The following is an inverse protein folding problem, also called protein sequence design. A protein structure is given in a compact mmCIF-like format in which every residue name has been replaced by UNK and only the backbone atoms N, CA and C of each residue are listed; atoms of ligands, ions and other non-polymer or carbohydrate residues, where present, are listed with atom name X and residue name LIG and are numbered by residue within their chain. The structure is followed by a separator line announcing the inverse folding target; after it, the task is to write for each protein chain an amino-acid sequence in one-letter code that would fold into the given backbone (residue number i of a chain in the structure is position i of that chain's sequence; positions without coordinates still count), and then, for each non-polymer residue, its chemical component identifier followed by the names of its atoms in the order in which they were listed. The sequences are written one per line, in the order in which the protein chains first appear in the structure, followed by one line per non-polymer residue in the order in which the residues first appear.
data_IF_252824121761
#
_entry.id   IF_252824121761
#
_cell.length_a   1.000
_cell.length_b   1.000
_cell.length_c   1.000
_cell.angle_alpha   90.00
_cell.angle_beta   90.00
_cell.angle_gamma   90.00
#
_symmetry.space_group_name_H-M   'P 1'
#
loop_
_entity.id
_entity.type
_entity.pdbx_description
1 polymer ?
#
# COMPACT_ATOMS: atom_id res chain seq x y z
N UNK A 1 1.98 3.92 -8.41
CA UNK A 1 2.25 3.78 -7.54
C UNK A 1 2.72 5.73 -6.99
N UNK A 2 2.23 6.52 -6.64
CA UNK A 2 2.44 7.80 -6.38
C UNK A 2 3.14 8.24 -5.05
N UNK A 3 4.12 9.16 -5.15
CA UNK A 3 5.20 9.55 -4.11
C UNK A 3 5.20 10.72 -4.07
N UNK A 4 5.58 11.72 -2.70
CA UNK A 4 5.56 13.12 -2.62
C UNK A 4 6.01 12.81 -1.49
N UNK A 5 7.24 13.91 -1.25
CA UNK A 5 7.58 14.72 -0.05
C UNK A 5 6.39 14.70 1.03
N UNK A 6 6.60 14.94 2.41
CA UNK A 6 6.49 15.66 3.10
C UNK A 6 6.15 16.89 3.21
N UNK A 7 5.43 18.00 3.57
CA UNK A 7 5.22 19.75 3.38
C UNK A 7 6.61 20.32 4.33
N UNK A 8 6.39 19.03 5.28
CA UNK A 8 7.34 19.64 6.44
C UNK A 8 8.96 19.09 6.63
N UNK A 9 9.20 18.25 5.59
CA UNK A 9 10.66 17.44 5.48
C UNK A 9 10.63 16.76 4.31
N UNK A 10 12.00 17.01 3.59
CA UNK A 10 12.42 16.10 2.79
C UNK A 10 12.59 14.87 2.60
N UNK A 11 12.91 14.75 4.50
CA UNK A 11 13.36 13.05 4.82
C UNK A 11 12.14 12.55 5.15
N UNK A 12 11.13 12.55 5.03
CA UNK A 12 9.65 11.90 4.96
C UNK A 12 8.99 11.78 3.68
N UNK A 13 8.51 10.55 2.95
CA UNK A 13 7.80 10.59 1.94
C UNK A 13 6.64 10.18 2.17
N UNK A 14 5.33 10.68 1.86
CA UNK A 14 4.02 9.73 1.33
C UNK A 14 3.79 9.22 0.21
N UNK A 15 3.51 8.09 0.15
CA UNK A 15 3.41 7.15 -1.28
C UNK A 15 2.22 6.57 -0.86
N UNK A 16 0.92 6.25 -2.27
CA UNK A 16 0.53 5.54 -2.09
C UNK A 16 0.43 4.95 -3.43
N UNK A 17 0.35 3.21 -3.57
CA UNK A 17 0.22 2.14 -3.81
C UNK A 17 -0.57 1.85 -4.27
N UNK A 18 -1.78 1.52 -6.16
CA UNK A 18 -2.46 1.06 -6.39
C UNK A 18 -1.94 -0.64 -6.58
N UNK A 19 -2.48 -0.94 -6.13
CA UNK A 19 -2.50 -2.26 -6.76
C UNK A 19 -3.68 -3.36 -7.61
N UNK A 20 -2.89 -4.23 -8.99
CA UNK A 20 -4.10 -3.99 -10.08
C UNK A 20 -4.15 -5.53 -10.14
N UNK A 21 -3.24 -6.21 -9.72
CA UNK A 21 -3.57 -8.39 -9.75
C UNK A 21 -2.45 -8.78 -8.78
N UNK A 22 -3.14 -9.94 -8.88
CA UNK A 22 -2.58 -11.16 -7.32
C UNK A 22 -3.63 -11.09 -6.26
N UNK A 23 -3.21 -11.58 -5.50
CA UNK A 23 -4.07 -11.73 -3.97
C UNK A 23 -4.50 -10.60 -3.85
N UNK A 24 -3.80 -9.28 -4.08
CA UNK A 24 -4.20 -7.97 -3.62
C UNK A 24 -4.55 -7.07 -4.30
N UNK A 25 -5.17 -7.49 -5.16
CA UNK A 25 -5.96 -6.64 -6.44
C UNK A 25 -7.23 -5.79 -5.76
N UNK A 26 -6.86 -4.77 -6.54
CA UNK A 26 -7.90 -3.31 -6.10
C UNK A 26 -6.94 -2.41 -4.71
N UNK A 27 -6.03 -2.82 -4.37
CA UNK A 27 -5.91 -2.55 -2.82
C UNK A 27 -5.38 -1.00 -2.99
N UNK A 28 -5.24 -0.34 -2.47
CA UNK A 28 -4.81 1.00 -1.62
C UNK A 28 -4.27 0.97 -1.27
N UNK A 29 -2.90 0.97 -1.00
CA UNK A 29 -2.21 0.92 0.25
C UNK A 29 -1.16 2.21 0.41
N UNK A 30 -1.85 3.19 1.69
CA UNK A 30 -0.80 4.04 1.71
C UNK A 30 0.31 4.07 3.02
N UNK A 31 1.52 4.33 2.41
CA UNK A 31 2.82 3.94 3.58
C UNK A 31 3.51 5.56 3.27
N UNK A 32 4.47 5.85 4.36
CA UNK A 32 5.70 6.54 4.44
C UNK A 32 6.98 6.18 4.56
N UNK A 33 7.78 6.80 3.68
CA UNK A 33 8.80 6.48 4.01
C UNK A 33 9.72 7.70 5.05
N UNK A 34 10.09 6.69 5.96
CA UNK A 34 10.95 8.04 6.77
C UNK A 34 12.38 7.54 6.46
N UNK A 35 13.76 8.70 5.91
CA UNK A 35 14.60 8.64 5.59
C UNK A 35 15.71 8.86 6.78
N UNK A 36 16.71 7.99 7.19
CA UNK A 36 17.64 8.32 8.18
C UNK A 36 18.96 9.72 8.42
N UNK A 37 18.89 10.56 9.49
CA UNK A 37 19.81 11.52 8.98
C UNK A 37 20.93 11.24 8.70
N UNK A 38 21.76 9.66 8.71
CA UNK A 38 22.64 9.53 8.09
C UNK A 38 22.45 8.25 6.67
N UNK A 39 21.41 9.07 5.95
CA UNK A 39 21.42 8.47 4.43
C UNK A 39 22.21 9.32 3.53
N UNK A 40 22.80 8.12 2.51
CA UNK A 40 22.13 7.22 2.01
C UNK A 40 22.95 5.71 3.07
N UNK A 41 23.83 6.36 4.07
CA UNK A 41 24.57 4.70 4.67
C UNK A 41 23.92 3.89 5.51
N UNK A 42 22.12 4.34 5.43
CA UNK A 42 21.41 3.41 6.41
C UNK A 42 20.16 3.54 5.61
N UNK A 43 19.46 2.10 5.15
CA UNK A 43 17.94 2.17 4.61
C UNK A 43 17.06 2.73 5.32
N UNK A 44 15.75 3.51 4.36
CA UNK A 44 14.81 4.17 4.74
C UNK A 44 14.07 2.91 5.77
N UNK A 45 13.16 3.43 6.19
CA UNK A 45 11.94 2.75 7.01
C UNK A 45 10.79 3.03 6.64
N UNK A 46 10.56 1.70 6.03
CA UNK A 46 8.92 1.89 5.07
C UNK A 46 8.06 1.35 6.15
N UNK A 47 6.98 2.26 6.40
CA UNK A 47 5.75 1.67 7.14
C UNK A 47 4.16 2.27 6.69
N UNK A 48 3.67 1.24 6.22
CA UNK A 48 2.20 1.13 5.91
C UNK A 48 1.28 1.74 6.94
N UNK A 49 0.58 2.90 6.24
CA UNK A 49 -0.14 3.72 7.16
C UNK A 49 -1.89 3.21 7.30
N UNK A 50 -2.11 2.66 5.95
CA UNK A 50 -3.20 1.18 6.08
C UNK A 50 -3.51 0.76 7.17
N UNK A 51 -4.68 0.37 7.91
CA UNK A 51 -4.47 0.06 9.19
C UNK A 51 -4.44 -1.70 9.39
N UNK A 52 -5.39 -2.13 7.65
CA UNK A 52 -5.43 -3.61 8.05
C UNK A 52 -4.90 -4.28 6.67
N UNK A 53 -3.29 -4.04 6.67
CA UNK A 53 -2.29 -5.01 5.72
C UNK A 53 -2.21 -6.46 6.15
N UNK A 54 -2.75 -7.03 5.16
CA UNK A 54 -2.08 -8.77 5.37
C UNK A 54 -1.03 -9.46 4.32
N UNK A 55 0.10 -9.20 4.88
CA UNK A 55 1.25 -9.75 4.31
C UNK A 55 2.59 -10.19 4.69
N UNK A 56 2.98 -10.87 4.53
CA UNK A 56 3.85 -11.82 4.83
C UNK A 56 5.55 -10.94 5.86
N UNK A 57 5.64 -9.91 5.06
CA UNK A 57 6.70 -9.14 5.34
C UNK A 57 6.45 -7.42 6.05
N UNK A 58 5.29 -7.25 6.09
CA UNK A 58 4.66 -6.28 7.11
C UNK A 58 3.93 -6.75 8.77
N UNK A 59 4.49 -6.04 9.29
CA UNK A 59 4.35 -6.20 10.97
C UNK A 59 2.72 -5.82 11.28
N UNK A 60 2.26 -6.33 12.14
CA UNK A 60 0.97 -5.49 12.60
C UNK A 60 1.24 -4.07 13.24
N UNK A 61 2.28 -3.68 13.15
CA UNK A 61 2.42 -2.19 12.87
C UNK A 61 2.59 -1.28 12.02
N UNK A 62 2.28 -1.80 10.43
CA UNK A 62 2.03 -1.33 9.38
C UNK A 62 4.13 -1.54 8.96
N UNK A 63 5.08 -2.08 9.86
CA UNK A 63 6.64 -2.07 9.43
C UNK A 63 6.82 -2.96 8.06
N UNK A 64 7.37 -2.60 7.03
CA UNK A 64 8.02 -3.55 6.16
C UNK A 64 9.74 -3.79 5.91
N UNK A 65 9.47 -5.53 6.35
CA UNK A 65 11.01 -5.66 6.04
C UNK A 65 11.69 -5.46 5.02
N UNK A 66 13.04 -4.53 4.42
CA UNK A 66 13.42 -4.90 3.89
C UNK A 66 14.46 -5.61 3.61
N UNK A 67 14.76 -6.35 4.32
CA UNK A 67 16.15 -7.36 4.69
C UNK A 67 16.03 -8.80 3.34
N UNK A 68 14.73 -8.83 2.90
CA UNK A 68 14.60 -9.89 1.83
C UNK A 68 15.76 -9.39 0.45
N UNK A 69 16.06 -8.65 0.11
CA UNK A 69 15.88 -7.70 -1.22
C UNK A 69 17.67 -7.06 -0.64
N UNK A 70 17.94 -6.69 0.76
CA UNK A 70 18.90 -5.23 1.01
C UNK A 70 19.59 -5.78 2.28
N UNK A 71 19.60 -7.10 2.38
CA UNK A 71 20.69 -7.52 3.30
C UNK A 71 21.66 -7.81 3.02
N UNK A 72 23.07 -7.56 2.86
CA UNK A 72 23.27 -6.16 3.71
C UNK A 72 23.35 -4.71 2.81
N UNK A 73 22.95 -4.05 3.52
CA UNK A 73 22.47 -2.72 2.73
C UNK A 73 24.10 -2.07 2.34
N UNK A 74 23.38 -1.66 0.71
CA UNK A 74 24.63 -0.85 0.13
C UNK A 74 24.23 0.34 -0.25
N UNK A 75 25.37 1.79 0.37
CA UNK A 75 24.55 2.84 -0.13
C UNK A 75 24.81 3.34 -1.64
N UNK A 76 25.78 2.72 -2.02
CA UNK A 76 26.41 3.21 -3.85
C UNK A 76 25.05 2.49 -4.65
N UNK A 77 24.76 0.86 -4.48
CA UNK A 77 24.25 0.39 -5.17
C UNK A 77 22.64 0.49 -4.95
N UNK A 78 21.81 0.11 -3.67
CA UNK A 78 20.52 0.75 -3.39
C UNK A 78 20.16 2.25 -3.26
N UNK A 79 18.90 2.56 -3.90
CA UNK A 79 18.51 3.86 -3.73
C UNK A 79 16.79 3.38 -3.62
N UNK A 80 16.05 4.82 -3.04
CA UNK A 80 14.99 4.76 -2.96
C UNK A 80 14.18 4.17 -3.81
N UNK A 81 14.75 4.09 -5.50
CA UNK A 81 13.93 3.66 -6.61
C UNK A 81 13.94 1.84 -6.67
N UNK A 82 14.91 1.48 -6.00
CA UNK A 82 14.69 0.00 -5.58
C UNK A 82 13.76 -0.29 -4.54
N UNK A 83 14.10 0.65 -3.83
CA UNK A 83 13.00 0.02 -2.09
C UNK A 83 11.92 0.24 -3.06
N UNK A 84 11.32 1.13 -3.37
CA UNK A 84 10.22 1.66 -4.22
C UNK A 84 9.33 0.49 -5.40
N UNK A 85 10.61 -0.27 -5.77
CA UNK A 85 10.48 -1.34 -6.94
C UNK A 85 10.13 -2.73 -5.78
N UNK A 86 11.10 -2.59 -5.13
CA UNK A 86 10.95 -3.95 -4.21
C UNK A 86 9.53 -4.08 -3.34
N UNK A 87 9.03 -2.96 -2.94
CA UNK A 87 7.79 -3.03 -2.50
C UNK A 87 6.71 -3.00 -3.29
N UNK A 88 6.73 -2.68 -4.51
CA UNK A 88 6.22 -3.12 -5.60
C UNK A 88 5.67 -4.64 -5.71
N UNK A 89 7.19 -5.13 -6.13
CA UNK A 89 7.44 -6.75 -6.31
C UNK A 89 6.89 -7.65 -5.65
N UNK A 90 7.07 -7.27 -4.21
CA UNK A 90 6.75 -7.96 -2.87
C UNK A 90 5.47 -8.39 -2.47
N UNK A 91 4.01 -7.62 -3.23
CA UNK A 91 2.74 -8.38 -3.51
C UNK A 91 2.72 -8.95 -4.85
N UNK A 92 3.49 -9.27 -5.61
CA UNK A 92 3.48 -9.99 -6.75
C UNK A 92 3.85 -11.63 -6.34
N UNK A 93 2.96 -12.48 -7.04
CA UNK A 93 3.39 -13.93 -6.74
C UNK A 93 4.73 -14.36 -7.08
N UNK A 94 5.18 -13.81 -7.14
CA UNK A 94 7.05 -13.89 -7.47
C UNK A 94 7.74 -14.10 -6.52
N UNK A 95 7.21 -12.69 -6.29
CA UNK A 95 7.90 -12.54 -4.85
C UNK A 95 7.69 -13.11 -3.77
N UNK A 96 6.58 -13.46 -3.62
CA UNK A 96 5.92 -14.80 -2.51
C UNK A 96 6.38 -15.54 -2.17
N UNK A 97 6.46 -16.49 -3.49
CA UNK A 97 7.21 -17.80 -3.42
C UNK A 97 8.59 -17.27 -2.81
N UNK A 98 9.49 -16.62 -3.50
CA UNK A 98 10.80 -16.22 -2.94
C UNK A 98 10.84 -16.18 -1.06
N UNK A 99 9.90 -15.61 -0.67
CA UNK A 99 10.00 -15.32 0.46
C UNK A 99 10.40 -15.89 1.48
N UNK A 100 11.46 -15.86 2.46
CA UNK A 100 11.85 -17.09 3.69
C UNK A 100 11.27 -16.64 4.96
N UNK A 101 10.89 -17.73 5.89
CA UNK A 101 10.35 -17.61 7.12
C UNK A 101 11.04 -16.56 7.79
N UNK A 102 12.58 -16.96 7.70
CA UNK A 102 13.51 -15.85 8.82
C UNK A 102 13.24 -14.27 8.52
N UNK A 103 12.41 -14.16 7.75
CA UNK A 103 12.83 -12.46 7.19
C UNK A 103 11.16 -12.15 7.18
N UNK A 104 9.89 -12.68 7.65
CA UNK A 104 8.82 -12.42 7.91
C UNK A 104 8.75 -11.86 8.99
N UNK A 105 8.13 -10.80 9.28
CA UNK A 105 7.42 -10.00 10.41
C UNK A 105 5.83 -10.55 10.53
N UNK A 106 5.19 -11.30 9.81
CA UNK A 106 3.82 -11.73 9.87
C UNK A 106 4.23 -13.18 9.38
N UNK A 107 4.44 -13.99 10.85
CA UNK A 107 4.44 -15.35 10.50
C UNK A 107 2.97 -16.49 10.22
N UNK A 108 2.22 -15.94 10.74
CA UNK A 108 0.87 -16.42 10.31
C UNK A 108 0.56 -16.28 8.73
N UNK A 109 0.77 -14.86 7.76
CA UNK A 109 0.73 -14.48 6.74
C UNK A 109 1.64 -15.61 5.69
N UNK A 110 3.01 -15.37 6.19
CA UNK A 110 3.15 -16.36 5.78
C UNK A 110 3.20 -18.10 5.92
N UNK A 111 2.55 -18.69 6.99
CA UNK A 111 2.03 -20.28 7.29
C UNK A 111 0.98 -20.47 5.88
N UNK A 112 -0.01 -19.69 6.28
CA UNK A 112 -1.06 -19.65 5.89
C UNK A 112 -0.51 -19.41 4.13
N UNK A 113 0.26 -18.89 3.54
CA UNK A 113 0.76 -18.72 1.97
C UNK A 113 0.50 -20.21 1.85
N UNK A 114 1.62 -20.99 2.56
CA UNK A 114 2.63 -22.09 2.49
C UNK A 114 1.47 -23.40 2.33
N UNK A 115 0.65 -23.60 3.37
CA UNK A 115 -0.18 -24.45 3.94
C UNK A 115 -1.54 -24.48 3.24
N UNK A 116 -1.99 -22.74 3.29
CA UNK A 116 -3.49 -22.90 3.27
C UNK A 116 -3.79 -21.77 2.07
N UNK A 117 -3.21 -21.66 1.11
CA UNK A 117 -3.32 -20.65 -0.17
C UNK A 117 -4.94 -19.54 -0.50
N UNK A 118 -6.03 -20.67 -0.23
CA UNK A 118 -7.29 -19.73 -0.06
C UNK A 118 -7.35 -18.95 1.35
N UNK A 119 -7.03 -19.51 2.24
CA UNK A 119 -7.18 -18.85 3.37
C UNK A 119 -6.37 -17.59 3.34
N UNK A 120 -5.29 -17.89 3.10
CA UNK A 120 -4.39 -16.93 2.55
C UNK A 120 -4.89 -15.59 1.57
N UNK A 121 -5.22 -16.22 0.10
CA UNK A 121 -6.00 -15.01 -0.65
C UNK A 121 -7.28 -14.32 -0.28
N UNK A 122 -7.93 -15.21 0.77
CA UNK A 122 -9.26 -14.49 1.27
C UNK A 122 -9.41 -13.59 2.20
N UNK A 123 -8.06 -13.56 2.97
CA UNK A 123 -7.51 -12.59 3.95
C UNK A 123 -6.99 -11.33 3.22
N UNK A 124 -5.97 -11.79 2.35
CA UNK A 124 -5.18 -10.42 1.21
C UNK A 124 -6.59 -9.99 0.41
N UNK A 125 -7.24 -10.71 -0.01
CA UNK A 125 -9.21 -10.03 -0.81
C UNK A 125 -9.42 -9.13 0.48
N UNK A 126 -10.09 -9.54 1.79
CA UNK A 126 -10.51 -8.59 2.79
C UNK A 126 -9.44 -7.28 2.78
N UNK A 127 -8.29 -7.99 3.24
CA UNK A 127 -7.41 -6.30 3.33
C UNK A 127 -7.58 -5.56 2.47
N UNK A 128 -7.98 -5.95 1.04
CA UNK A 128 -7.86 -4.99 0.01
C UNK A 128 -9.22 -4.15 0.29
N UNK A 129 -10.12 -4.73 0.00
CA UNK A 129 -11.54 -4.22 0.48
C UNK A 129 -11.48 -3.54 1.54
N UNK A 130 -11.64 -3.58 2.75
CA UNK A 130 -10.81 -2.65 3.76
C UNK A 130 -10.27 -1.34 3.32
N UNK A 131 -9.06 -1.61 2.28
CA UNK A 131 -8.42 -0.48 1.71
C UNK A 131 -9.00 0.30 1.25
N UNK A 132 -9.89 0.23 0.21
CA UNK A 132 -11.02 1.04 0.11
C UNK A 132 -11.96 1.48 0.74
N UNK A 133 -12.08 1.41 1.67
CA UNK A 133 -13.32 1.78 2.28
C UNK A 133 -13.31 3.19 3.12
N UNK A 134 -14.51 3.71 2.90
CA UNK A 134 -14.25 5.55 3.44
C UNK A 134 -13.52 5.72 4.39
N UNK A 135 -13.83 5.29 5.51
CA UNK A 135 -12.57 5.76 6.36
C UNK A 135 -11.21 5.81 6.25
N UNK A 136 -10.81 4.26 5.71
CA UNK A 136 -9.44 4.16 4.92
C UNK A 136 -9.09 5.53 4.12
N UNK A 137 -10.06 5.68 3.38
CA UNK A 137 -9.70 6.68 2.35
C UNK A 137 -9.64 8.04 2.82
N UNK A 138 -10.59 8.48 3.51
CA UNK A 138 -10.88 9.96 3.76
C UNK A 138 -10.58 9.78 5.35
N UNK A 139 -9.33 9.92 5.40
CA UNK A 139 -8.94 10.20 6.86
C UNK A 139 -9.55 11.29 7.50
N UNK A 140 -9.65 12.57 6.84
CA UNK A 140 -10.20 13.69 7.15
C UNK A 140 -11.17 14.08 8.16
N UNK A 141 -12.73 12.96 7.84
CA UNK A 141 -14.02 13.03 7.83
C UNK A 141 -14.11 12.22 9.20
N UNK A 142 -13.09 11.46 9.48
CA UNK A 142 -13.45 10.58 10.71
C UNK A 142 -13.17 11.11 12.07
N UNK A 143 -14.47 11.35 12.99
CA UNK A 143 -13.94 12.18 14.35
C UNK A 143 -12.78 11.33 14.84
N UNK A 144 -12.72 10.17 15.14
CA UNK A 144 -11.54 9.13 15.38
C UNK A 144 -10.40 9.39 15.69
N UNK A 145 -10.20 10.26 14.98
CA UNK A 145 -8.22 10.47 14.41
C UNK A 145 -7.76 11.77 14.29
N UNK A 146 -8.33 12.76 15.64
CA UNK A 146 -7.72 13.85 15.60
C UNK A 146 -6.29 13.31 16.10
N UNK A 147 -5.35 13.16 15.06
CA UNK A 147 -3.84 13.55 15.79
C UNK A 147 -3.17 12.92 15.05
N UNK A 148 -3.57 11.74 13.79
CA UNK A 148 -2.18 11.58 12.92
C UNK A 148 -2.42 12.33 12.35
N UNK A 149 -0.21 12.56 11.91
CA UNK A 149 0.34 13.44 11.05
C UNK A 149 -0.27 13.39 9.81
N UNK A 150 -0.58 14.76 9.05
CA UNK A 150 -0.98 15.29 8.17
C UNK A 150 -0.46 14.76 6.99
N UNK A 151 -1.10 13.68 5.97
CA UNK A 151 -1.15 13.03 5.41
C UNK A 151 -0.98 14.05 4.24
N UNK A 152 0.14 13.89 3.41
CA UNK A 152 0.50 14.79 2.22
C UNK A 152 -0.23 14.48 0.78
N UNK A 153 -1.00 13.41 0.63
CA UNK A 153 -1.64 12.39 -0.44
C UNK A 153 -3.48 12.99 -0.06
N UNK A 154 -3.76 13.46 0.47
CA UNK A 154 -5.72 13.67 0.89
C UNK A 154 -6.19 13.29 -0.37
N UNK A 155 -6.92 11.74 0.03
CA UNK A 155 -8.30 11.81 -0.51
C UNK A 155 -9.54 12.59 -0.39
N UNK A 156 -10.24 13.21 -1.31
CA UNK A 156 -11.57 13.74 -1.00
C UNK A 156 -12.71 12.93 -1.61
N UNK A 157 -13.68 13.01 -0.78
CA UNK A 157 -14.86 12.34 -2.01
C UNK A 157 -15.28 13.54 -2.82
N UNK A 158 -15.28 13.01 -4.57
CA UNK A 158 -16.45 14.44 -5.24
C UNK A 158 -17.23 14.15 -5.55
N UNK A 159 -17.86 14.79 -5.10
CA UNK A 159 -19.68 14.82 -5.11
C UNK A 159 -19.82 14.96 -6.56
N UNK A 160 -21.32 14.25 -6.61
CA UNK A 160 -21.67 13.23 -7.86
C UNK A 160 -21.87 14.50 -8.96
N UNK A 161 -22.24 15.44 -8.77
CA UNK A 161 -22.08 16.73 -10.04
C UNK A 161 -21.22 17.45 -10.57
N UNK A 162 -19.35 17.21 -9.85
CA UNK A 162 -18.35 17.22 -9.92
C UNK A 162 -17.73 16.10 -11.06
N UNK A 163 -18.34 15.00 -10.61
CA UNK A 163 -17.45 13.45 -10.82
C UNK A 163 -18.34 13.60 -12.44
N UNK A 164 -19.79 13.83 -12.37
CA UNK A 164 -20.89 14.14 -13.93
C UNK A 164 -19.84 14.62 -14.70
N UNK A 165 -19.38 15.96 -13.85
CA UNK A 165 -19.05 17.07 -15.20
C UNK A 165 -17.09 16.75 -15.43
N UNK A 166 -16.59 16.40 -14.66
CA UNK A 166 -15.29 15.44 -14.68
C UNK A 166 -15.00 14.47 -16.06
N UNK A 167 -16.33 13.14 -15.61
CA UNK A 167 -16.54 12.23 -16.41
C UNK A 167 -17.32 12.91 -18.08
N UNK A 168 -17.74 13.62 -17.89
CA UNK A 168 -17.96 14.37 -19.18
C UNK A 168 -16.93 15.25 -19.72
N UNK A 169 -15.65 16.03 -19.33
CA UNK A 169 -14.63 16.27 -20.04
C UNK A 169 -13.98 15.37 -20.47
N UNK A 170 -13.91 14.00 -20.12
CA UNK A 170 -12.64 13.36 -21.01
C UNK A 170 -13.58 12.19 -21.44
N UNK A 171 -14.90 12.36 -21.68
CA UNK A 171 -15.77 11.78 -22.39
C UNK A 171 -16.24 10.11 -21.87
N UNK A 172 -15.92 9.98 -20.59
CA UNK A 172 -17.08 8.79 -20.41
C UNK A 172 -18.77 8.77 -19.71
N UNK A 173 -18.73 7.95 -20.66
CA UNK A 173 -20.09 7.51 -20.06
C UNK A 173 -20.60 6.85 -19.25
N UNK A 174 -21.48 6.76 -18.63
CA UNK A 174 -21.73 6.01 -17.65
C UNK A 174 -22.23 4.65 -18.11
N UNK A 175 -21.88 3.26 -17.43
CA UNK A 175 -22.03 1.85 -17.90
C UNK A 175 -23.38 1.83 -18.08
N UNK A 176 -24.03 1.76 -18.91
CA UNK A 176 -25.20 1.19 -18.75
C UNK A 176 -25.60 0.17 -18.34
N UNK A 177 -26.58 -0.08 -17.25
CA UNK A 177 -26.73 -1.34 -16.49
C UNK A 177 -27.82 -1.93 -17.38
N UNK A 178 -26.96 -2.69 -18.33
CA UNK A 178 -28.16 -3.26 -18.86
C UNK A 178 -29.04 -4.27 -18.09
N UNK A 179 -30.44 -4.37 -18.11
CA UNK A 179 -31.98 -5.14 -17.81
C UNK A 179 -31.30 -6.30 -18.30
N UNK A 180 -31.43 -7.04 -17.09
CA UNK A 180 -31.51 -8.59 -17.14
C UNK A 180 -32.84 -9.30 -17.55
N UNK A 181 -32.86 -9.43 -18.75
CA UNK A 181 -34.14 -9.99 -18.95
C UNK A 181 -34.32 -10.96 -18.63
N UNK A 182 -36.36 -11.49 -18.23
CA UNK A 182 -36.37 -12.05 -17.44
C UNK A 182 -36.01 -13.57 -18.02
#
# INVERSE_FOLDING_TARGET
MYVVPSPETLMVWDAVFFVHQGYYADAILKFRLTFPNNYPESPPVVQFVTDVVFHPLISHSGIFNLAPRFRPWRPKEHRVFDVLHWIKAAFKKHALDEIKEADCLNKEAYRLYHETTSSFAGLASQSSQLSQSAPALFDRDHPTLKGKPRDALPFRELPPEMLQTQRAKIGLKEWAVVPQQS
#
